data_IF_075275880202
#
_entry.id   IF_075275880202
#
_cell.length_a   1.000
_cell.length_b   1.000
_cell.length_c   1.000
_cell.angle_alpha   90.00
_cell.angle_beta   90.00
_cell.angle_gamma   90.00
#
_symmetry.space_group_name_H-M   'P 1'
#
loop_
_entity.id
_entity.type
_entity.pdbx_description
1 polymer ?
#
# COMPACT_ATOMS: atom_id res chain seq x y z
N UNK A 1 -16.53 6.34 26.69
CA UNK A 1 -16.01 4.93 26.57
C UNK A 1 -14.71 5.08 26.11
N UNK A 2 -13.92 4.23 26.19
CA UNK A 2 -12.49 4.12 25.45
C UNK A 2 -12.49 3.55 24.02
N UNK A 3 -12.22 4.80 23.03
CA UNK A 3 -12.28 4.90 21.83
C UNK A 3 -10.98 4.08 21.36
N UNK A 4 -11.16 2.78 20.32
CA UNK A 4 -9.84 2.36 19.45
C UNK A 4 -9.32 2.84 18.63
N UNK A 5 -8.21 3.55 18.29
CA UNK A 5 -7.60 4.72 17.41
C UNK A 5 -6.68 3.64 16.90
N UNK A 6 -7.31 3.69 15.39
CA UNK A 6 -6.90 3.29 14.42
C UNK A 6 -5.68 3.96 13.42
N UNK A 7 -4.43 3.77 13.38
CA UNK A 7 -3.84 4.61 12.72
C UNK A 7 -3.14 3.56 11.78
N UNK A 8 -3.57 4.18 10.59
CA UNK A 8 -3.19 3.55 8.98
C UNK A 8 -2.52 4.30 7.93
N UNK A 9 -1.54 3.56 7.63
CA UNK A 9 -0.83 3.93 7.00
C UNK A 9 0.32 3.05 5.60
N UNK A 10 0.49 3.72 4.76
CA UNK A 10 0.52 5.44 4.39
C UNK A 10 -0.56 5.45 3.42
N UNK A 11 -0.81 6.67 3.56
CA UNK A 11 -2.24 7.03 2.38
C UNK A 11 -2.30 6.99 1.55
N UNK A 12 -1.46 6.94 0.64
CA UNK A 12 -1.29 6.95 -0.80
C UNK A 12 -0.52 6.38 -1.34
N UNK A 13 -0.77 4.83 -2.61
CA UNK A 13 0.76 3.85 -2.92
C UNK A 13 0.29 4.23 -4.54
N UNK A 14 1.18 4.10 -5.16
CA UNK A 14 1.33 4.44 -6.88
C UNK A 14 1.90 3.35 -7.14
N UNK A 15 2.33 2.40 -7.98
CA UNK A 15 3.00 1.61 -8.20
C UNK A 15 2.78 0.43 -9.34
N UNK A 16 3.46 0.08 -9.93
CA UNK A 16 3.08 -0.86 -10.75
C UNK A 16 2.42 -2.36 -11.01
N UNK A 17 2.46 -2.75 -11.89
CA UNK A 17 1.61 -3.89 -11.70
C UNK A 17 3.04 -5.20 -11.63
N UNK A 18 2.85 -5.83 -10.78
CA UNK A 18 3.62 -7.66 -10.26
C UNK A 18 4.84 -7.11 -9.42
N UNK A 19 4.31 -5.84 -8.87
CA UNK A 19 5.41 -5.49 -7.77
C UNK A 19 3.89 -6.19 -6.38
N UNK A 20 4.65 -5.63 -5.13
CA UNK A 20 4.20 -5.95 -3.69
C UNK A 20 4.04 -4.68 -3.03
N UNK A 21 2.95 -4.38 -2.22
CA UNK A 21 3.16 -3.49 -1.48
C UNK A 21 2.96 -3.72 -0.02
N UNK A 22 2.46 -2.82 1.01
CA UNK A 22 2.53 -2.84 2.19
C UNK A 22 1.56 -2.12 3.04
N UNK A 23 0.45 -2.03 3.83
CA UNK A 23 -0.22 -1.64 4.40
C UNK A 23 -0.19 -2.01 5.93
N UNK A 24 -0.09 -0.75 6.44
CA UNK A 24 0.67 -1.09 8.03
C UNK A 24 -1.20 -0.27 8.83
N UNK A 25 -1.28 -1.22 9.86
CA UNK A 25 -2.50 -0.28 10.81
C UNK A 25 -2.20 -0.49 12.28
N UNK A 26 -2.27 0.12 12.86
CA UNK A 26 -1.46 0.48 14.27
C UNK A 26 -3.09 0.50 15.03
N UNK A 27 -2.96 -0.41 16.15
CA UNK A 27 -4.37 0.04 17.43
C UNK A 27 -3.52 0.05 18.87
N UNK A 28 -4.42 0.75 19.66
CA UNK A 28 -4.05 0.61 20.96
C UNK A 28 -4.34 -0.07 21.76
N UNK A 29 -5.22 -0.68 21.19
CA UNK A 29 -5.51 -2.66 22.02
C UNK A 29 -5.82 -3.63 21.24
N UNK A 30 -5.16 -4.54 22.10
CA UNK A 30 -5.14 -6.12 21.01
C UNK A 30 -6.52 -6.77 20.97
N UNK A 31 -6.81 -6.67 19.22
CA UNK A 31 -8.19 -6.97 19.00
C UNK A 31 -7.67 -7.84 17.40
N UNK A 32 -8.41 -8.14 17.48
CA UNK A 32 -8.46 -9.06 15.27
C UNK A 32 -8.63 -7.90 14.83
N UNK A 33 -8.38 -8.11 13.31
CA UNK A 33 -8.76 -6.79 12.37
C UNK A 33 -9.01 -7.15 11.50
N UNK A 34 -10.06 -6.50 10.68
CA UNK A 34 -10.60 -6.77 9.54
C UNK A 34 -10.03 -5.89 8.34
N UNK A 35 -9.96 -6.19 7.08
CA UNK A 35 -9.45 -5.75 6.23
C UNK A 35 -10.57 -5.63 4.85
N UNK A 36 -10.60 -4.85 4.38
CA UNK A 36 -11.52 -4.56 3.16
C UNK A 36 -11.21 -3.54 2.26
N UNK A 37 -11.58 -3.75 0.88
CA UNK A 37 -11.18 -2.49 -0.18
C UNK A 37 -12.63 -2.29 -0.73
N UNK A 38 -12.30 -0.85 -1.29
CA UNK A 38 -13.43 -0.40 -1.63
C UNK A 38 -12.83 -0.08 -3.27
N UNK A 39 -13.22 -0.91 -3.93
CA UNK A 39 -12.82 -0.88 -5.47
C UNK A 39 -13.43 0.16 -6.53
N UNK A 40 -13.21 1.25 -6.33
CA UNK A 40 -13.84 2.14 -7.27
C UNK A 40 -14.28 1.93 -9.11
N UNK A 41 -13.67 1.17 -9.19
CA UNK A 41 -14.08 0.17 -10.77
C UNK A 41 -15.47 -0.57 -10.54
N UNK A 42 -15.43 -1.12 -9.31
CA UNK A 42 -16.63 -2.10 -9.19
C UNK A 42 -17.70 -1.45 -8.59
N UNK A 43 -17.14 -0.65 -7.84
CA UNK A 43 -18.64 -0.04 -7.29
C UNK A 43 -18.94 -0.78 -6.17
N UNK A 44 -17.77 -1.50 -5.33
CA UNK A 44 -18.04 -2.51 -4.31
C UNK A 44 -17.09 -2.90 -3.43
N UNK A 45 -18.05 -2.63 -2.12
CA UNK A 45 -17.05 -2.59 -0.91
C UNK A 45 -17.02 -4.55 -0.76
N UNK A 46 -15.49 -4.67 -0.92
CA UNK A 46 -15.14 -6.17 -0.28
C UNK A 46 -14.45 -6.28 1.47
N UNK A 47 -14.83 -7.35 1.53
CA UNK A 47 -13.89 -8.01 2.35
C UNK A 47 -12.68 -9.10 2.09
N UNK A 48 -11.66 -8.70 2.73
CA UNK A 48 -10.43 -9.35 2.33
C UNK A 48 -10.13 -10.44 3.20
N UNK A 49 -9.78 -10.02 4.51
CA UNK A 49 -9.13 -10.80 5.54
C UNK A 49 -9.70 -10.67 6.83
N UNK A 50 -9.70 -11.32 7.55
CA UNK A 50 -10.19 -11.26 9.14
C UNK A 50 -8.93 -12.00 9.84
N UNK A 51 -7.78 -11.51 10.81
CA UNK A 51 -6.83 -11.67 11.55
C UNK A 51 -7.17 -11.82 13.21
N UNK A 52 -7.49 -13.10 13.64
CA UNK A 52 -7.59 -12.63 14.66
C UNK A 52 -6.34 -12.11 15.99
N UNK A 53 -6.48 -12.37 17.32
CA UNK A 53 -5.21 -11.95 18.36
C UNK A 53 -4.60 -12.75 18.38
N UNK A 54 -5.02 -14.58 17.55
CA UNK A 54 -4.06 -15.67 17.69
C UNK A 54 -3.26 -15.67 16.61
N UNK A 55 -3.29 -15.05 15.58
CA UNK A 55 -2.62 -14.86 14.37
C UNK A 55 -2.96 -15.94 13.13
N UNK A 56 -4.15 -15.93 13.35
CA UNK A 56 -5.02 -16.65 12.45
C UNK A 56 -5.75 -15.75 11.42
N UNK A 57 -5.98 -16.26 10.16
CA UNK A 57 -6.78 -15.27 9.24
C UNK A 57 -7.58 -16.10 8.81
N UNK A 58 -8.92 -15.31 8.08
CA UNK A 58 -10.26 -16.00 7.76
C UNK A 58 -9.94 -15.08 6.30
N UNK A 59 -10.22 -15.61 5.27
CA UNK A 59 -10.67 -15.06 3.89
C UNK A 59 -11.48 -14.62 3.75
N UNK A 60 -11.76 -13.71 2.70
CA UNK A 60 -13.16 -13.57 2.11
C UNK A 60 -13.12 -14.43 0.94
N UNK A 61 -14.64 -14.47 0.29
CA UNK A 61 -14.93 -15.25 -0.81
C UNK A 61 -13.71 -14.95 -2.01
N UNK A 62 -13.06 -15.50 -2.97
CA UNK A 62 -12.28 -15.84 -4.00
C UNK A 62 -11.09 -14.88 -3.94
N UNK A 63 -11.10 -14.55 -2.40
CA UNK A 63 -9.98 -13.59 -2.25
C UNK A 63 -8.39 -14.81 -2.27
N UNK A 64 -7.42 -14.20 -2.67
CA UNK A 64 -6.09 -15.15 -3.34
C UNK A 64 -5.49 -15.47 -1.75
N UNK A 65 -5.01 -16.64 -1.14
CA UNK A 65 -4.91 -16.23 -0.02
C UNK A 65 -3.10 -16.78 -0.44
N UNK A 66 -2.80 -16.57 -1.29
CA UNK A 66 -1.36 -16.59 -1.72
C UNK A 66 -0.82 -15.00 -1.56
N UNK A 67 -1.57 -13.78 -2.34
CA UNK A 67 -0.98 -12.46 -2.71
C UNK A 67 -1.59 -11.59 -1.70
N UNK A 68 -2.77 -12.35 -0.45
CA UNK A 68 -3.12 -11.30 0.61
C UNK A 68 -2.42 -11.64 1.79
N UNK A 69 -1.86 -11.19 2.20
CA UNK A 69 -1.36 -12.03 3.94
C UNK A 69 -1.15 -10.75 4.93
N UNK A 70 -1.25 -11.04 6.08
CA UNK A 70 -1.76 -10.05 6.92
C UNK A 70 -0.40 -10.83 7.99
N UNK A 71 0.43 -10.02 8.84
CA UNK A 71 1.51 -10.27 9.44
C UNK A 71 1.15 -9.38 10.47
N UNK A 72 1.50 -9.65 11.87
CA UNK A 72 1.23 -9.15 13.49
C UNK A 72 2.48 -8.93 13.66
N UNK A 73 2.80 -7.58 14.32
CA UNK A 73 3.98 -7.24 15.07
C UNK A 73 3.65 -8.44 16.66
N UNK A 74 5.11 -8.33 17.39
CA UNK A 74 4.89 -8.78 18.31
C UNK A 74 4.03 -8.24 19.36
N UNK A 75 3.59 -7.31 19.36
CA UNK A 75 3.05 -6.53 19.92
C UNK A 75 1.41 -7.33 20.35
N UNK A 76 2.01 -7.67 19.34
CA UNK A 76 -0.13 -7.87 18.50
C UNK A 76 -1.05 -6.16 18.73
N UNK A 77 -0.30 -5.46 18.16
CA UNK A 77 -0.91 -3.96 18.32
C UNK A 77 -0.61 -3.68 17.09
N UNK A 78 0.12 -4.48 15.96
CA UNK A 78 -0.19 -3.71 14.69
C UNK A 78 -0.05 -4.96 13.63
N UNK A 79 -0.51 -4.32 12.21
CA UNK A 79 -0.71 -5.42 11.58
C UNK A 79 -0.62 -4.59 10.00
N UNK A 80 0.08 -6.09 9.25
CA UNK A 80 0.42 -4.95 8.31
C UNK A 80 -0.04 -6.49 7.39
N UNK A 81 -0.96 -5.55 5.83
CA UNK A 81 -1.38 -6.46 4.64
C UNK A 81 -0.71 -6.33 3.97
N UNK A 82 0.14 -7.54 3.52
CA UNK A 82 0.70 -7.90 2.15
C UNK A 82 0.23 -8.15 1.45
N UNK A 83 0.60 -7.23 0.21
CA UNK A 83 -0.10 -7.86 -1.40
C UNK A 83 0.91 -7.79 -2.53
N UNK A 84 0.99 -9.32 -2.86
CA UNK A 84 2.19 -9.61 -3.86
C UNK A 84 1.02 -9.46 -4.92
N UNK A 85 2.54 -9.36 -6.14
CA UNK A 85 2.04 -9.70 -7.85
C UNK A 85 0.47 -8.83 -7.79
N UNK A 86 0.50 -7.64 -7.71
CA UNK A 86 -0.22 -6.31 -7.70
C UNK A 86 -0.49 -6.32 -9.61
N UNK A 87 -2.15 -6.37 -9.42
CA UNK A 87 -2.48 -5.98 -10.70
C UNK A 87 -3.16 -4.74 -10.52
N UNK A 88 -3.67 -4.14 -11.77
CA UNK A 88 -4.27 -3.04 -11.44
C UNK A 88 -5.48 -2.91 -10.93
N UNK A 89 -6.08 -4.18 -11.34
CA UNK A 89 -7.77 -4.80 -10.56
C UNK A 89 -7.48 -4.60 -9.10
N UNK A 90 -6.41 -4.49 -9.11
CA UNK A 90 -6.31 -4.14 -7.33
C UNK A 90 -6.46 -2.96 -6.58
N UNK A 91 -6.61 -2.29 -7.14
CA UNK A 91 -6.31 -0.57 -7.06
C UNK A 91 -7.81 -0.38 -6.91
N UNK A 92 -7.69 0.77 -5.49
CA UNK A 92 -8.97 0.58 -4.68
C UNK A 92 -8.45 1.93 -3.45
N UNK A 93 -9.38 1.61 -2.50
CA UNK A 93 -9.22 2.24 -1.20
C UNK A 93 -9.16 1.32 0.10
N UNK A 94 -8.20 0.67 0.43
CA UNK A 94 -8.47 0.11 1.72
C UNK A 94 -8.12 0.11 2.75
N UNK A 95 -9.21 -0.21 3.86
CA UNK A 95 -9.37 0.05 5.16
C UNK A 95 -9.06 -1.25 6.01
N UNK A 96 -8.36 -0.77 6.86
CA UNK A 96 -8.61 -1.82 8.39
C UNK A 96 -9.21 -1.37 9.34
N UNK A 97 -9.95 -2.44 9.88
CA UNK A 97 -11.21 -2.16 10.72
C UNK A 97 -10.94 -2.91 12.15
N UNK A 98 -11.71 -2.62 13.26
CA UNK A 98 -11.78 -3.50 14.32
C UNK A 98 -13.51 -3.51 15.13
N UNK A 99 -13.60 -4.47 15.35
CA UNK A 99 -15.27 -4.09 15.88
C UNK A 99 -14.91 -4.14 17.06
N UNK A 100 -15.47 -3.46 17.91
CA UNK A 100 -15.77 -2.74 19.34
C UNK A 100 -16.99 -2.49 19.65
N UNK A 101 -17.16 -3.37 20.68
CA UNK A 101 -19.05 -3.18 21.68
C UNK A 101 -19.89 -2.64 20.14
N UNK A 102 -20.42 -3.35 19.37
CA UNK A 102 -21.30 -3.01 18.31
C UNK A 102 -21.28 -2.07 17.31
N UNK A 103 -19.71 -1.79 17.35
CA UNK A 103 -19.31 -0.38 16.59
C UNK A 103 -18.44 -1.07 15.54
N UNK A 104 -18.49 -0.54 14.01
CA UNK A 104 -17.18 -0.89 13.52
C UNK A 104 -16.31 0.50 13.25
N UNK A 105 -15.26 0.27 13.89
CA UNK A 105 -14.33 1.64 13.59
C UNK A 105 -13.29 1.31 12.17
N UNK A 106 -13.09 2.01 11.59
CA UNK A 106 -12.46 1.69 10.12
C UNK A 106 -10.74 2.93 10.73
N UNK A 107 -9.95 2.67 9.75
CA UNK A 107 -8.80 3.37 9.63
C UNK A 107 -8.95 3.93 8.39
N UNK A 108 -8.30 5.37 8.38
CA UNK A 108 -8.34 6.43 7.26
C UNK A 108 -8.38 5.74 5.89
N UNK A 109 -8.07 4.75 6.17
CA UNK A 109 -7.68 4.57 4.46
C UNK A 109 -6.21 4.57 3.75
N UNK A 110 -6.26 3.48 2.87
CA UNK A 110 -4.89 3.74 2.12
C UNK A 110 -5.54 4.02 0.60
N UNK A 111 -5.10 4.65 -0.19
CA UNK A 111 -5.25 4.79 -1.57
C UNK A 111 -4.62 3.90 -2.53
N UNK A 112 -4.73 2.71 -3.23
CA UNK A 112 -3.90 1.69 -3.94
C UNK A 112 -3.85 2.18 -5.19
N UNK A 113 -3.38 2.72 -6.20
CA UNK A 113 -3.38 2.99 -7.51
C UNK A 113 -2.34 2.00 -8.17
N UNK A 114 -2.26 0.54 -8.99
CA UNK A 114 -1.65 0.02 -9.55
C UNK A 114 -1.89 -0.18 -10.97
N UNK A 115 -0.36 0.60 -11.61
CA UNK A 115 -0.72 0.84 -13.06
C UNK A 115 0.44 -0.35 -13.64
N UNK A 116 0.02 -0.29 -15.44
CA UNK A 116 1.00 -1.34 -16.08
C UNK A 116 2.58 -0.44 -16.02
N UNK A 117 2.87 0.75 -16.17
CA UNK A 117 3.85 0.75 -16.32
C UNK A 117 3.66 2.66 -15.62
N UNK A 118 4.75 3.03 -14.69
CA UNK A 118 4.76 4.38 -14.19
C UNK A 118 5.07 5.32 -15.32
N UNK A 119 4.11 6.34 -15.61
CA UNK A 119 5.01 7.06 -16.11
C UNK A 119 6.66 7.36 -15.65
N UNK A 120 7.04 7.93 -16.77
CA UNK A 120 8.74 8.22 -16.90
C UNK A 120 8.52 9.47 -16.37
N UNK A 121 10.01 10.18 -15.26
CA UNK A 121 9.72 11.57 -14.92
C UNK A 121 9.80 12.54 -16.83
N UNK A 122 9.44 13.10 -16.30
CA UNK A 122 9.66 14.14 -17.51
C UNK A 122 11.23 14.66 -17.70
N UNK A 123 11.44 14.18 -18.72
CA UNK A 123 13.17 14.38 -18.97
C UNK A 123 13.12 16.10 -18.40
N UNK A 124 13.73 16.13 -17.79
CA UNK A 124 14.52 17.64 -17.42
C UNK A 124 15.53 17.82 -18.53
N UNK A 125 14.99 18.09 -19.31
CA UNK A 125 16.06 18.51 -20.59
C UNK A 125 17.13 19.31 -19.73
N UNK A 126 16.56 18.43 -19.42
CA UNK A 126 17.05 18.10 -18.62
C UNK A 126 17.27 18.30 -18.30
N UNK A 127 17.58 18.54 -18.51
CA UNK A 127 18.21 18.31 -18.21
C UNK A 127 18.49 18.42 -17.63
N UNK A 128 19.14 18.69 -17.99
CA UNK A 128 19.42 18.05 -17.81
C UNK A 128 20.28 17.94 -16.72
N UNK A 129 20.88 18.38 -17.10
CA UNK A 129 21.09 18.34 -16.72
C UNK A 129 21.48 17.90 -16.35
N UNK A 130 22.52 17.76 -16.29
CA UNK A 130 22.39 17.42 -15.95
C UNK A 130 23.28 17.61 -16.00
N UNK A 131 23.39 17.46 -15.78
CA UNK A 131 23.68 17.20 -15.14
C UNK A 131 24.68 16.82 -15.38
N UNK A 132 24.90 16.93 -15.55
CA UNK A 132 25.26 16.81 -15.08
C UNK A 132 26.60 16.37 -15.76
N UNK A 133 26.51 16.76 -15.98
CA UNK A 133 26.90 16.36 -15.56
C UNK A 133 27.30 15.76 -16.32
N UNK A 134 27.86 15.85 -16.85
CA UNK A 134 28.08 15.75 -17.05
C UNK A 134 28.58 15.15 -17.79
N UNK A 135 28.58 15.45 -17.52
CA UNK A 135 29.38 15.13 -17.64
C UNK A 135 29.53 14.49 -18.81
N UNK A 136 29.17 15.18 -18.91
CA UNK A 136 29.06 14.99 -19.55
C UNK A 136 30.24 14.64 -20.30
N UNK A 137 30.43 15.20 -20.02
CA UNK A 137 31.13 15.26 -20.37
C UNK A 137 31.49 15.29 -20.95
N UNK A 138 31.03 15.60 -21.17
CA UNK A 138 31.34 15.61 -21.29
C UNK A 138 31.44 15.52 -21.93
N UNK A 139 30.79 15.75 -21.23
CA UNK A 139 31.26 15.89 -21.92
C UNK A 139 31.26 15.96 -22.63
N UNK A 140 32.73 16.34 -22.83
CA UNK A 140 32.33 16.91 -22.71
C UNK A 140 33.19 17.20 -22.93
N UNK A 141 31.94 17.30 -22.59
CA UNK A 141 32.13 17.28 -22.61
C UNK A 141 32.61 17.49 -22.88
N UNK A 142 34.54 18.09 -23.34
CA UNK A 142 34.58 18.28 -23.16
C UNK A 142 34.25 18.42 -23.45
N UNK A 143 34.77 18.59 -23.35
CA UNK A 143 34.91 18.87 -22.96
C UNK A 143 34.65 18.44 -23.09
N UNK A 144 33.98 19.06 -23.91
CA UNK A 144 34.05 18.79 -22.81
C UNK A 144 34.00 18.74 -23.47
N UNK A 145 33.31 18.57 -22.75
CA UNK A 145 33.12 18.39 -22.48
C UNK A 145 33.36 18.05 -22.48
N UNK A 146 33.57 18.87 -21.82
CA UNK A 146 33.28 18.78 -22.29
C UNK A 146 32.88 18.10 -21.99
N UNK A 147 34.50 18.50 -21.90
CA UNK A 147 33.69 18.72 -21.88
C UNK A 147 33.02 18.49 -22.01
#
# INVERSE_FOLDING_TARGET
GIYTTLTQTPEHILTQANNQTEILCELKENAGVYWYRWSHERQHFEFLVFSNTLGKATYGTNVSQDRFRVHEARSHSSYSLHITHLHPSDSGTYYCSVSQSSQLLLGSGTQLRVVDALPLPPKTTQTPMSKKPVLWITKSKAANRRG
#
